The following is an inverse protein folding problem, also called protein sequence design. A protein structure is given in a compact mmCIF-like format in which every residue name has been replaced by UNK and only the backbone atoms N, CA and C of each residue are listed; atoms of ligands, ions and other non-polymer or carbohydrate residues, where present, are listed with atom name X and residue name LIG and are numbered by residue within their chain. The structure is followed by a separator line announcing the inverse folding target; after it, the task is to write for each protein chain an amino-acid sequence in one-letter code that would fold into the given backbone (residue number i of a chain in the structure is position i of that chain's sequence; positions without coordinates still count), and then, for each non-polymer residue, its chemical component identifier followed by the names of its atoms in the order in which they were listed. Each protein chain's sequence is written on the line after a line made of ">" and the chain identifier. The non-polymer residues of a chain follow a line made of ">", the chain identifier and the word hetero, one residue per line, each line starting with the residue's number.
data_IF_869770000920
#
_entry.id   IF_869770000920
#
_cell.length_a   1.000
_cell.length_b   1.000
_cell.length_c   1.000
_cell.angle_alpha   90.00
_cell.angle_beta   90.00
_cell.angle_gamma   90.00
#
_symmetry.space_group_name_H-M   'P 1'
#
loop_
_entity.id
_entity.type
_entity.pdbx_description
1 polymer ?
2 polymer ?
3 non-polymer ?
4 non-polymer ?
5 water ?
#
loop_
_entity_poly.entity_id
_entity_poly.type
_entity_poly.pdbx_seq_one_letter_code
_entity_poly.pdbx_strand_id
1 'polyribonucleotide' 'CGCGCGGAUCAGUCACCCAAGCGCG' ?
#
# COMPACT_ATOMS: atom_id res chain seq x y z
N UNK B 3 -11.30 -1.79 -18.60
CA UNK B 3 -9.91 -2.06 -18.11
C UNK B 3 -9.84 -3.11 -17.01
N UNK B 4 -8.73 -3.84 -16.95
CA UNK B 4 -8.56 -4.94 -15.98
C UNK B 4 -8.36 -4.45 -14.52
N UNK B 5 -9.25 -4.91 -13.62
CA UNK B 5 -9.37 -4.45 -12.24
C UNK B 5 -8.60 -5.31 -11.24
N UNK B 6 -7.92 -4.68 -10.28
CA UNK B 6 -7.19 -5.39 -9.24
C UNK B 6 -7.35 -4.69 -7.91
N UNK B 7 -7.03 -5.39 -6.82
CA UNK B 7 -7.18 -4.89 -5.46
C UNK B 7 -5.84 -4.67 -4.79
N UNK B 8 -5.82 -3.67 -3.92
CA UNK B 8 -4.71 -3.36 -3.03
C UNK B 8 -5.27 -2.89 -1.67
N UNK B 9 -4.81 -3.53 -0.59
CA UNK B 9 -5.15 -3.13 0.77
C UNK B 9 -3.96 -2.51 1.49
N UNK B 10 -4.15 -1.28 1.94
CA UNK B 10 -3.06 -0.49 2.53
C UNK B 10 -3.43 -0.12 3.92
N UNK B 11 -2.46 -0.12 4.81
CA UNK B 11 -2.68 0.28 6.19
C UNK B 11 -2.39 1.77 6.33
N UNK B 12 -3.32 2.51 6.94
CA UNK B 12 -3.20 3.95 7.15
C UNK B 12 -3.18 4.23 8.64
N UNK B 13 -2.15 4.93 9.12
CA UNK B 13 -2.16 5.41 10.50
C UNK B 13 -3.34 6.37 10.64
N UNK B 14 -4.03 6.36 11.79
CA UNK B 14 -5.23 7.15 11.96
C UNK B 14 -5.03 8.66 11.82
N UNK B 15 -3.79 9.11 12.05
CA UNK B 15 -3.43 10.53 11.93
C UNK B 15 -3.39 10.98 10.48
N UNK B 16 -3.31 10.04 9.54
CA UNK B 16 -3.23 10.38 8.13
C UNK B 16 -4.58 10.33 7.39
N UNK B 17 -5.60 9.75 8.04
CA UNK B 17 -6.87 9.48 7.39
C UNK B 17 -7.60 10.77 7.07
N UNK B 18 -7.63 11.68 8.04
CA UNK B 18 -8.20 13.00 7.82
C UNK B 18 -7.81 13.60 6.49
N UNK B 19 -6.51 13.54 6.16
CA UNK B 19 -5.93 14.26 5.03
C UNK B 19 -6.07 13.52 3.69
N UNK B 20 -6.38 12.23 3.75
CA UNK B 20 -6.66 11.54 2.51
C UNK B 20 -8.15 11.55 2.14
N UNK B 21 -9.03 11.66 3.13
CA UNK B 21 -10.45 11.86 2.85
C UNK B 21 -10.73 13.33 2.46
N UNK B 22 -10.25 14.28 3.27
CA UNK B 22 -10.44 15.70 3.00
C UNK B 22 -11.81 16.14 3.49
N UNK B 23 -12.02 17.46 3.56
CA UNK B 23 -13.27 18.03 4.06
C UNK B 23 -14.48 17.66 3.20
N UNK B 24 -15.49 17.11 3.85
CA UNK B 24 -16.66 16.61 3.15
C UNK B 24 -16.33 15.53 2.13
N UNK B 25 -15.14 14.96 2.20
CA UNK B 25 -14.76 13.88 1.32
C UNK B 25 -14.12 14.36 0.01
N UNK B 26 -13.95 15.67 -0.13
CA UNK B 26 -13.46 16.25 -1.39
C UNK B 26 -12.23 15.55 -2.01
N UNK B 27 -11.22 15.27 -1.19
CA UNK B 27 -9.94 14.78 -1.67
C UNK B 27 -10.03 13.35 -2.19
N UNK B 28 -10.64 12.46 -1.42
CA UNK B 28 -10.83 11.10 -1.83
C UNK B 28 -11.75 11.01 -3.05
N UNK B 29 -12.70 11.92 -3.17
CA UNK B 29 -13.59 11.87 -4.33
C UNK B 29 -12.76 12.18 -5.57
N UNK B 30 -12.05 13.30 -5.53
CA UNK B 30 -11.21 13.74 -6.62
C UNK B 30 -10.24 12.68 -7.10
N UNK B 31 -9.58 12.05 -6.13
CA UNK B 31 -8.65 10.97 -6.39
C UNK B 31 -9.33 9.78 -7.07
N UNK B 32 -10.53 9.45 -6.62
CA UNK B 32 -11.29 8.35 -7.23
C UNK B 32 -11.70 8.73 -8.66
N UNK B 33 -12.25 9.95 -8.82
CA UNK B 33 -12.65 10.44 -10.13
C UNK B 33 -11.50 10.59 -11.10
N UNK B 34 -10.34 11.02 -10.63
CA UNK B 34 -9.22 11.23 -11.54
C UNK B 34 -8.54 9.90 -12.01
N UNK B 35 -8.50 8.89 -11.14
CA UNK B 35 -7.85 7.61 -11.43
C UNK B 35 -8.82 6.55 -11.95
N UNK B 36 -10.11 6.71 -11.67
CA UNK B 36 -11.09 5.68 -11.97
C UNK B 36 -11.16 4.60 -10.88
N UNK B 37 -10.33 4.75 -9.85
CA UNK B 37 -10.27 3.80 -8.74
C UNK B 37 -11.45 3.92 -7.77
N UNK B 38 -11.79 2.84 -7.09
CA UNK B 38 -12.76 2.91 -6.00
C UNK B 38 -11.96 2.75 -4.71
N UNK B 39 -12.19 3.66 -3.77
CA UNK B 39 -11.40 3.69 -2.53
C UNK B 39 -12.32 3.72 -1.32
N UNK B 40 -12.12 2.75 -0.41
CA UNK B 40 -12.87 2.62 0.84
C UNK B 40 -11.89 2.54 2.04
N UNK B 41 -12.00 3.47 2.99
CA UNK B 41 -11.29 3.31 4.25
C UNK B 41 -12.21 2.64 5.26
N UNK B 42 -11.64 1.80 6.12
CA UNK B 42 -12.39 1.32 7.29
C UNK B 42 -12.69 2.52 8.18
N UNK B 43 -13.70 2.40 9.03
CA UNK B 43 -14.08 3.50 9.91
C UNK B 43 -12.99 3.79 10.93
N UNK B 44 -13.07 4.98 11.53
CA UNK B 44 -12.13 5.47 12.53
C UNK B 44 -11.57 4.46 13.54
N UNK B 45 -12.41 3.61 14.12
CA UNK B 45 -11.84 2.66 15.08
C UNK B 45 -11.77 1.18 14.64
N UNK B 46 -11.78 0.98 13.33
CA UNK B 46 -11.71 -0.34 12.73
C UNK B 46 -10.30 -0.61 12.26
N UNK B 47 -9.49 -1.13 13.16
CA UNK B 47 -8.07 -1.33 12.89
C UNK B 47 -7.81 -2.72 12.34
N UNK B 48 -6.69 -2.88 11.64
CA UNK B 48 -6.26 -4.21 11.25
C UNK B 48 -5.84 -4.96 12.51
N UNK B 49 -6.25 -6.21 12.64
CA UNK B 49 -5.91 -7.03 13.81
C UNK B 49 -4.49 -6.75 14.33
N UNK B 50 -4.37 -6.40 15.60
CA UNK B 50 -3.08 -6.10 16.21
C UNK B 50 -2.34 -4.94 15.58
N UNK B 51 -3.08 -3.92 15.14
CA UNK B 51 -2.50 -2.65 14.73
C UNK B 51 -3.32 -1.50 15.30
N UNK B 52 -2.83 -0.29 15.06
CA UNK B 52 -3.52 0.95 15.37
C UNK B 52 -3.76 1.65 14.02
N UNK B 53 -3.92 0.83 12.99
CA UNK B 53 -4.01 1.30 11.61
C UNK B 53 -5.36 0.94 10.98
N UNK B 54 -5.91 1.89 10.24
CA UNK B 54 -7.10 1.67 9.42
C UNK B 54 -6.69 1.03 8.10
N UNK B 55 -7.67 0.51 7.37
CA UNK B 55 -7.41 -0.17 6.11
C UNK B 55 -8.06 0.60 4.99
N UNK B 56 -7.35 0.66 3.87
CA UNK B 56 -7.81 1.38 2.70
C UNK B 56 -7.87 0.35 1.56
N UNK B 57 -9.09 0.04 1.11
CA UNK B 57 -9.30 -0.88 -0.01
C UNK B 57 -9.32 -0.07 -1.27
N UNK B 58 -8.39 -0.36 -2.17
CA UNK B 58 -8.32 0.33 -3.45
C UNK B 58 -8.62 -0.67 -4.52
N UNK B 59 -9.51 -0.31 -5.43
CA UNK B 59 -9.77 -1.16 -6.59
C UNK B 59 -9.63 -0.33 -7.85
N UNK B 60 -8.85 -0.82 -8.80
CA UNK B 60 -8.63 -0.11 -10.05
C UNK B 60 -7.57 -0.75 -10.90
N UNK B 61 -7.13 -0.08 -11.95
CA UNK B 61 -6.08 -0.62 -12.79
C UNK B 61 -4.77 -0.63 -12.04
N UNK B 62 -3.82 -1.42 -12.54
CA UNK B 62 -2.45 -1.45 -11.99
C UNK B 62 -1.94 -0.02 -11.73
N UNK B 63 -2.03 0.83 -12.74
CA UNK B 63 -1.62 2.23 -12.66
C UNK B 63 -2.36 3.05 -11.63
N UNK B 64 -3.67 2.90 -11.58
CA UNK B 64 -4.46 3.53 -10.53
C UNK B 64 -4.02 3.09 -9.13
N UNK B 65 -3.65 1.82 -8.95
CA UNK B 65 -3.26 1.33 -7.59
C UNK B 65 -1.95 1.96 -7.16
N UNK B 66 -0.97 1.98 -8.07
CA UNK B 66 0.30 2.65 -7.84
C UNK B 66 0.10 4.15 -7.55
N UNK B 67 -0.82 4.78 -8.28
CA UNK B 67 -1.10 6.20 -8.10
C UNK B 67 -1.82 6.49 -6.79
N UNK B 68 -2.89 5.75 -6.51
CA UNK B 68 -3.57 5.93 -5.25
C UNK B 68 -2.57 5.70 -4.10
N UNK B 69 -1.79 4.64 -4.20
CA UNK B 69 -0.87 4.33 -3.11
C UNK B 69 0.18 5.40 -2.97
N UNK B 70 0.68 5.92 -4.11
CA UNK B 70 1.60 7.05 -4.14
C UNK B 70 1.08 8.28 -3.38
N UNK B 71 -0.19 8.61 -3.60
CA UNK B 71 -0.86 9.68 -2.88
C UNK B 71 -0.91 9.40 -1.36
N UNK B 72 -1.29 8.19 -0.98
CA UNK B 72 -1.41 7.79 0.43
C UNK B 72 -0.08 7.93 1.17
N UNK B 73 0.97 7.40 0.55
CA UNK B 73 2.37 7.55 0.99
C UNK B 73 2.72 9.00 1.28
N UNK B 74 2.44 9.89 0.33
CA UNK B 74 2.75 11.31 0.51
C UNK B 74 2.08 11.84 1.77
N UNK B 75 0.77 11.64 1.87
CA UNK B 75 0.01 12.10 3.03
C UNK B 75 0.53 11.55 4.37
N UNK B 76 0.94 10.29 4.38
CA UNK B 76 1.50 9.66 5.59
C UNK B 76 2.81 10.32 5.98
N UNK B 77 3.58 10.74 4.96
CA UNK B 77 4.84 11.47 5.15
C UNK B 77 4.70 12.86 5.79
N UNK B 78 3.47 13.29 6.07
CA UNK B 78 3.24 14.53 6.80
C UNK B 78 2.57 14.29 8.18
N UNK B 79 3.42 13.98 9.17
CA UNK B 79 3.02 13.54 10.53
C UNK B 79 2.36 14.64 11.38
N UNK B 80 1.76 14.27 12.53
CA UNK B 80 1.11 15.25 13.42
C UNK B 80 2.05 16.36 13.89
N UNK B 100 7.92 7.85 14.71
CA UNK B 100 9.04 8.30 13.83
C UNK B 100 9.33 7.31 12.68
N UNK B 101 9.42 6.02 12.99
CA UNK B 101 9.71 4.97 12.01
C UNK B 101 8.71 4.97 10.86
N UNK B 102 7.45 5.24 11.18
CA UNK B 102 6.37 4.99 10.26
C UNK B 102 6.24 6.05 9.17
N UNK B 103 6.85 7.22 9.41
CA UNK B 103 7.01 8.27 8.40
C UNK B 103 7.55 7.73 7.07
N UNK B 104 8.49 6.81 7.14
CA UNK B 104 9.10 6.26 5.92
C UNK B 104 8.87 4.76 5.66
N UNK B 105 7.70 4.26 6.08
CA UNK B 105 7.30 2.88 5.75
C UNK B 105 5.98 2.85 4.97
N UNK B 106 5.80 1.81 4.15
CA UNK B 106 4.48 1.49 3.65
C UNK B 106 4.16 0.07 4.10
N UNK B 107 2.94 -0.14 4.59
CA UNK B 107 2.46 -1.48 4.94
C UNK B 107 1.31 -1.84 4.03
N UNK B 108 1.41 -2.97 3.36
CA UNK B 108 0.28 -3.43 2.58
C UNK B 108 -0.04 -4.86 2.99
N UNK B 109 -1.28 -5.28 2.75
CA UNK B 109 -1.80 -6.57 3.18
C UNK B 109 -1.97 -7.41 1.94
N UNK B 110 -1.30 -8.57 1.89
CA UNK B 110 -1.36 -9.49 0.75
C UNK B 110 -1.91 -10.87 1.17
N UNK B 111 -2.64 -11.56 0.28
CA UNK B 111 -2.99 -12.97 0.49
C UNK B 111 -1.72 -13.80 0.66
N UNK B 112 -1.83 -14.95 1.30
CA UNK B 112 -0.68 -15.82 1.49
C UNK B 112 -0.05 -16.26 0.16
N UNK B 113 -0.90 -16.49 -0.84
CA UNK B 113 -0.49 -16.77 -2.22
C UNK B 113 0.57 -15.76 -2.71
N UNK B 114 0.16 -14.49 -2.73
CA UNK B 114 1.01 -13.38 -3.17
C UNK B 114 2.24 -13.23 -2.27
N UNK B 115 2.01 -13.36 -0.97
CA UNK B 115 3.09 -13.42 0.00
C UNK B 115 4.16 -14.42 -0.44
N UNK B 116 3.72 -15.61 -0.85
CA UNK B 116 4.60 -16.66 -1.35
C UNK B 116 5.36 -16.27 -2.60
N UNK B 117 4.72 -15.51 -3.46
CA UNK B 117 5.33 -15.04 -4.70
C UNK B 117 6.33 -13.90 -4.44
N UNK B 118 6.01 -13.01 -3.52
CA UNK B 118 6.89 -11.87 -3.22
C UNK B 118 8.25 -12.30 -2.64
N UNK B 119 8.24 -13.36 -1.83
CA UNK B 119 9.45 -13.86 -1.18
C UNK B 119 10.38 -14.52 -2.21
N UNK B 120 9.89 -15.56 -2.86
CA UNK B 120 10.65 -16.26 -3.87
C UNK B 120 11.46 -17.39 -3.28
N UNK B 121 11.73 -18.42 -4.09
CA UNK B 121 12.62 -19.52 -3.74
C UNK B 121 13.72 -19.04 -2.78
N UNK B 122 13.63 -19.44 -1.51
CA UNK B 122 14.61 -19.05 -0.51
C UNK B 122 14.93 -17.57 -0.47
N UNK B 123 13.90 -16.74 -0.67
CA UNK B 123 14.03 -15.31 -0.54
C UNK B 123 14.64 -14.59 -1.73
N UNK B 124 14.82 -15.30 -2.85
CA UNK B 124 15.47 -14.72 -4.02
C UNK B 124 14.73 -13.49 -4.50
N UNK B 125 13.40 -13.56 -4.52
CA UNK B 125 12.60 -12.52 -5.10
C UNK B 125 12.61 -11.23 -4.28
N UNK B 126 12.36 -11.34 -2.96
CA UNK B 126 12.42 -10.15 -2.10
C UNK B 126 13.81 -9.53 -2.13
N UNK B 127 14.83 -10.37 -2.30
CA UNK B 127 16.19 -9.87 -2.48
C UNK B 127 16.37 -9.11 -3.78
N UNK B 128 15.83 -9.65 -4.88
CA UNK B 128 15.81 -8.93 -6.17
C UNK B 128 15.07 -7.59 -6.03
N UNK B 129 13.86 -7.64 -5.47
CA UNK B 129 13.07 -6.42 -5.21
C UNK B 129 13.87 -5.35 -4.45
N UNK B 130 14.51 -5.76 -3.35
CA UNK B 130 15.28 -4.84 -2.51
C UNK B 130 16.48 -4.23 -3.22
N UNK B 131 17.13 -5.04 -4.05
CA UNK B 131 18.20 -4.56 -4.92
C UNK B 131 17.67 -3.49 -5.89
N UNK B 132 16.63 -3.84 -6.64
CA UNK B 132 16.03 -2.95 -7.64
C UNK B 132 15.48 -1.65 -7.07
N UNK B 133 14.99 -1.71 -5.83
CA UNK B 133 14.34 -0.56 -5.21
C UNK B 133 15.24 0.25 -4.29
N UNK B 134 16.22 -0.40 -3.66
CA UNK B 134 16.98 0.20 -2.59
C UNK B 134 16.15 0.28 -1.31
N UNK B 135 14.99 -0.36 -1.34
CA UNK B 135 14.14 -0.47 -0.18
C UNK B 135 14.51 -1.71 0.61
N UNK B 136 14.02 -1.72 1.85
CA UNK B 136 14.15 -2.80 2.82
C UNK B 136 12.73 -3.36 2.99
N UNK B 137 12.49 -4.56 2.45
CA UNK B 137 11.16 -5.16 2.43
C UNK B 137 11.07 -6.37 3.37
N UNK B 138 9.98 -6.43 4.14
CA UNK B 138 9.75 -7.51 5.10
C UNK B 138 8.30 -7.95 5.13
N UNK B 139 8.07 -9.22 5.49
CA UNK B 139 6.72 -9.77 5.63
C UNK B 139 6.54 -10.24 7.05
N UNK B 140 5.38 -9.97 7.62
CA UNK B 140 5.15 -10.23 9.05
C UNK B 140 5.24 -11.72 9.41
N UNK B 149 -5.89 -15.06 7.08
CA UNK B 149 -5.12 -15.71 5.98
C UNK B 149 -4.32 -14.69 5.16
N UNK B 150 -3.73 -13.72 5.86
CA UNK B 150 -3.03 -12.60 5.23
C UNK B 150 -1.71 -12.26 5.88
N UNK B 151 -0.82 -11.58 5.15
CA UNK B 151 0.32 -10.95 5.80
C UNK B 151 0.50 -9.51 5.40
N UNK B 152 1.01 -8.73 6.33
CA UNK B 152 1.38 -7.35 6.06
C UNK B 152 2.82 -7.28 5.59
N UNK B 153 3.00 -6.62 4.45
CA UNK B 153 4.30 -6.35 3.88
C UNK B 153 4.70 -4.92 4.27
N UNK B 154 5.82 -4.78 4.96
CA UNK B 154 6.37 -3.48 5.32
C UNK B 154 7.61 -3.15 4.46
N UNK B 155 7.50 -2.03 3.76
CA UNK B 155 8.55 -1.54 2.90
C UNK B 155 9.13 -0.27 3.53
N UNK B 156 10.45 -0.23 3.55
CA UNK B 156 11.18 0.78 4.29
C UNK B 156 12.20 1.49 3.40
N UNK B 157 12.32 2.80 3.54
CA UNK B 157 13.28 3.57 2.75
C UNK B 157 12.80 4.97 2.39
N UNK B 158 13.49 5.56 1.42
CA UNK B 158 13.15 6.88 0.88
C UNK B 158 11.92 6.80 -0.04
N UNK B 159 11.23 7.93 -0.24
CA UNK B 159 9.99 7.94 -1.04
C UNK B 159 10.14 7.16 -2.36
N UNK B 160 11.11 7.55 -3.19
CA UNK B 160 11.30 6.93 -4.50
C UNK B 160 11.64 5.45 -4.39
N UNK B 161 12.32 5.07 -3.31
CA UNK B 161 12.66 3.67 -3.02
C UNK B 161 11.39 2.86 -2.67
N UNK B 162 10.54 3.43 -1.82
CA UNK B 162 9.30 2.77 -1.45
C UNK B 162 8.45 2.66 -2.70
N UNK B 163 8.27 3.79 -3.37
CA UNK B 163 7.42 3.80 -4.56
C UNK B 163 7.88 2.73 -5.55
N UNK B 164 9.18 2.55 -5.70
CA UNK B 164 9.70 1.54 -6.62
C UNK B 164 9.37 0.10 -6.17
N UNK B 165 9.55 -0.17 -4.89
CA UNK B 165 9.32 -1.51 -4.35
C UNK B 165 7.85 -1.89 -4.43
N UNK B 166 6.98 -0.93 -4.13
CA UNK B 166 5.53 -1.08 -4.25
C UNK B 166 5.08 -1.41 -5.68
N UNK B 167 5.72 -0.79 -6.66
CA UNK B 167 5.49 -1.12 -8.06
C UNK B 167 5.79 -2.59 -8.38
N UNK B 168 6.91 -3.09 -7.87
CA UNK B 168 7.30 -4.50 -8.04
C UNK B 168 6.36 -5.42 -7.28
N UNK B 169 6.00 -5.03 -6.07
CA UNK B 169 5.04 -5.80 -5.26
C UNK B 169 3.68 -5.88 -5.94
N UNK B 170 3.17 -4.73 -6.39
CA UNK B 170 1.89 -4.68 -7.11
C UNK B 170 1.97 -5.58 -8.35
N UNK B 171 3.09 -5.53 -9.05
CA UNK B 171 3.30 -6.36 -10.23
C UNK B 171 3.14 -7.84 -9.88
N UNK B 172 3.54 -8.22 -8.66
CA UNK B 172 3.41 -9.60 -8.22
C UNK B 172 2.00 -9.91 -7.66
N UNK B 173 1.31 -8.89 -7.18
CA UNK B 173 -0.12 -8.98 -6.90
C UNK B 173 -0.84 -9.32 -8.21
N UNK B 174 -0.48 -8.60 -9.28
CA UNK B 174 -1.07 -8.80 -10.60
C UNK B 174 -0.89 -10.20 -11.16
N UNK B 175 0.31 -10.76 -10.97
CA UNK B 175 0.75 -11.99 -11.66
C UNK B 175 0.34 -13.30 -10.96
N UNK B 176 -0.27 -13.20 -9.79
CA UNK B 176 -0.72 -14.38 -9.03
C UNK B 176 -2.13 -14.81 -9.44
N UNK B 177 -2.26 -15.99 -10.04
CA UNK B 177 -3.58 -16.51 -10.45
C UNK B 177 -4.24 -17.36 -9.35
X LIG C 1 -27.64 5.66 -1.15
X LIG D 1 -26.48 8.50 -1.63
X LIG E 1 -29.08 2.92 0.81
#
# INVERSE_FOLDING_TARGET
>B
PLGSQYFLKVLIPSYAAGSIIGKGGQTIVQLQKETGATIKLSKSKDFYPGTTERVCLIQGTIEALNAVHGFIAEKIREMPQNVAKTEPVSILQPQTTVNPDRANQVKIIVPNSTAGLIIGKGGATVKAIMEQSGAWVQLSQKPDGINLQNRVVTVSGEPEQNRKAVELIIQKIQEDPQ
>C hetero
1 K K
>D hetero
1 MG MG
>E hetero
1 MG MG
#
